data_IF_990736461316
#
_entry.id   IF_990736461316
#
_cell.length_a   1.000
_cell.length_b   1.000
_cell.length_c   1.000
_cell.angle_alpha   90.00
_cell.angle_beta   90.00
_cell.angle_gamma   90.00
#
_symmetry.space_group_name_H-M   'P 1'
#
loop_
_entity.id
_entity.type
_entity.pdbx_description
1 polymer ?
#
# COMPACT_ATOMS: atom_id res chain seq x y z
N UNK A 1 -41.74 47.20 -62.15
CA UNK A 1 -43.00 46.27 -61.48
C UNK A 1 -42.37 44.74 -61.75
N UNK A 2 -41.97 44.06 -61.13
CA UNK A 2 -40.94 43.24 -60.88
C UNK A 2 -41.14 42.07 -61.83
N UNK A 3 -40.46 41.59 -62.72
CA UNK A 3 -40.14 40.00 -62.80
C UNK A 3 -40.58 39.04 -62.01
N UNK A 4 -40.71 37.61 -62.92
CA UNK A 4 -40.73 36.20 -62.34
C UNK A 4 -40.99 35.90 -63.39
N UNK A 5 -39.36 35.08 -63.69
CA UNK A 5 -39.30 33.76 -64.50
C UNK A 5 -38.78 32.55 -63.76
N UNK A 6 -39.36 31.34 -63.90
CA UNK A 6 -39.61 29.84 -62.95
C UNK A 6 -37.90 29.62 -63.70
N UNK A 7 -36.83 29.01 -62.72
CA UNK A 7 -36.00 28.80 -63.41
C UNK A 7 -36.09 27.35 -62.42
N UNK A 8 -35.73 25.91 -63.04
CA UNK A 8 -35.99 24.64 -62.47
C UNK A 8 -34.50 24.82 -61.38
N UNK A 9 -34.67 23.98 -60.80
CA UNK A 9 -33.57 23.60 -59.41
C UNK A 9 -32.21 22.71 -60.07
N UNK A 10 -30.88 23.53 -60.00
CA UNK A 10 -29.71 22.28 -60.12
C UNK A 10 -29.75 21.40 -59.19
N UNK A 11 -28.91 20.15 -59.32
CA UNK A 11 -28.70 19.08 -58.34
C UNK A 11 -28.47 19.54 -56.99
N UNK A 12 -28.65 18.84 -56.68
CA UNK A 12 -27.81 19.33 -54.71
C UNK A 12 -26.51 18.54 -54.53
N UNK A 13 -25.43 19.67 -54.64
CA UNK A 13 -24.03 19.39 -54.21
C UNK A 13 -24.04 18.37 -52.61
N UNK A 14 -23.65 17.48 -53.08
CA UNK A 14 -23.05 16.27 -52.12
C UNK A 14 -22.44 16.75 -50.68
N UNK A 15 -22.83 16.92 -49.55
CA UNK A 15 -22.11 17.48 -48.50
C UNK A 15 -20.95 16.82 -47.97
N UNK A 16 -19.50 17.35 -48.63
CA UNK A 16 -18.45 16.83 -48.03
C UNK A 16 -18.46 16.12 -47.06
N UNK A 17 -18.02 14.88 -46.71
CA UNK A 17 -17.79 13.80 -45.14
C UNK A 17 -17.44 14.66 -44.29
N UNK A 18 -17.82 14.88 -43.38
CA UNK A 18 -17.54 14.85 -41.66
C UNK A 18 -16.38 14.39 -41.68
N UNK A 19 -15.27 14.38 -42.25
CA UNK A 19 -13.99 13.75 -41.22
C UNK A 19 -14.35 14.29 -39.55
N UNK A 20 -14.70 12.94 -39.11
CA UNK A 20 -14.81 13.04 -37.54
C UNK A 20 -13.33 12.94 -37.48
N UNK A 21 -12.81 13.79 -36.47
CA UNK A 21 -11.27 14.27 -35.80
C UNK A 21 -11.02 12.86 -34.65
N UNK A 22 -10.24 11.96 -36.03
CA UNK A 22 -9.46 10.77 -34.68
C UNK A 22 -9.45 11.23 -33.37
N UNK A 23 -10.12 10.71 -32.70
CA UNK A 23 -10.25 10.83 -30.96
C UNK A 23 -8.52 10.82 -30.69
N UNK A 24 -8.21 12.19 -30.35
CA UNK A 24 -6.82 11.76 -29.79
C UNK A 24 -5.72 11.17 -28.72
N UNK A 25 -4.80 10.81 -29.32
CA UNK A 25 -4.36 10.39 -28.80
C UNK A 25 -3.94 10.06 -27.11
N UNK A 26 -4.22 11.30 -26.84
CA UNK A 26 -4.29 11.47 -25.32
C UNK A 26 -4.78 11.13 -24.30
N UNK A 27 -5.95 10.52 -25.55
CA UNK A 27 -7.53 9.58 -24.62
C UNK A 27 -6.88 7.83 -23.95
N UNK A 28 -6.15 7.77 -25.14
CA UNK A 28 -5.66 6.10 -24.73
C UNK A 28 -4.72 6.01 -23.94
N UNK A 29 -4.20 7.24 -23.95
CA UNK A 29 -3.25 7.31 -22.96
C UNK A 29 -3.13 6.91 -21.35
N UNK A 30 -4.30 8.01 -20.97
CA UNK A 30 -4.79 7.96 -19.66
C UNK A 30 -5.06 6.57 -19.25
N UNK A 31 -6.25 6.07 -20.32
CA UNK A 31 -6.96 4.97 -19.85
C UNK A 31 -5.90 3.84 -19.78
N UNK A 32 -4.60 3.50 -20.43
CA UNK A 32 -3.63 2.62 -20.17
C UNK A 32 -2.87 3.17 -18.45
N UNK A 33 -2.79 3.97 -18.46
CA UNK A 33 -2.05 4.31 -16.89
C UNK A 33 -3.33 4.16 -15.64
N UNK A 34 -4.52 4.50 -15.60
CA UNK A 34 -5.26 4.35 -14.65
C UNK A 34 -5.97 2.64 -14.90
N UNK A 35 -5.77 1.91 -15.49
CA UNK A 35 -5.48 0.56 -15.95
C UNK A 35 -4.45 -0.30 -15.09
N UNK A 36 -3.09 1.00 -15.27
CA UNK A 36 -2.35 -0.49 -14.41
C UNK A 36 -2.43 -0.04 -13.27
N UNK A 37 -2.80 1.38 -12.80
CA UNK A 37 -3.27 1.46 -11.38
C UNK A 37 -4.09 0.68 -10.65
N UNK A 38 -4.95 0.59 -11.95
CA UNK A 38 -6.14 -0.47 -10.99
C UNK A 38 -5.62 -1.75 -10.90
N UNK A 39 -4.51 -2.38 -12.12
CA UNK A 39 -3.97 -3.52 -11.83
C UNK A 39 -3.24 -3.71 -10.58
N UNK A 40 -2.60 -2.83 -10.59
CA UNK A 40 -1.71 -2.77 -9.09
C UNK A 40 -1.99 -2.57 -7.64
N UNK A 41 -3.13 -1.76 -7.88
CA UNK A 41 -4.23 -1.92 -6.66
C UNK A 41 -4.79 -3.32 -6.16
N UNK A 42 -5.03 -4.19 -7.33
CA UNK A 42 -5.73 -5.17 -6.92
C UNK A 42 -4.63 -6.38 -6.50
N UNK A 43 -3.47 -6.52 -7.31
CA UNK A 43 -2.21 -6.95 -6.89
C UNK A 43 -1.91 -6.53 -5.66
N UNK A 44 -1.77 -5.60 -4.67
CA UNK A 44 -1.93 -5.07 -3.83
C UNK A 44 -3.02 -5.64 -2.68
N UNK A 45 -4.38 -5.55 -2.98
CA UNK A 45 -4.93 -6.32 -2.18
C UNK A 45 -5.05 -7.78 -1.82
N UNK A 46 -4.66 -8.35 -3.09
CA UNK A 46 -4.18 -10.04 -3.34
C UNK A 46 -3.08 -10.53 -2.37
N UNK A 47 -2.37 -9.42 -2.51
CA UNK A 47 -1.09 -9.81 -1.79
C UNK A 47 -1.55 -9.77 -0.33
N UNK A 48 -2.37 -8.39 0.42
CA UNK A 48 -2.79 -8.51 1.81
C UNK A 48 -3.95 -9.61 2.08
N UNK A 49 -4.70 -10.12 1.24
CA UNK A 49 -5.73 -10.81 1.56
C UNK A 49 -5.19 -12.48 1.47
N UNK A 50 -3.77 -12.74 0.59
CA UNK A 50 -2.92 -13.84 0.78
C UNK A 50 -2.37 -13.93 1.95
N UNK A 51 -1.94 -12.81 2.18
CA UNK A 51 -1.03 -12.96 3.90
C UNK A 51 -2.30 -13.13 5.00
N UNK A 52 -3.34 -12.80 5.04
CA UNK A 52 -4.41 -13.17 5.92
C UNK A 52 -5.30 -14.38 5.72
N UNK A 53 -5.14 -15.06 4.24
CA UNK A 53 -6.14 -16.10 4.21
C UNK A 53 -5.24 -17.47 4.50
N UNK A 54 -4.03 -17.34 3.77
CA UNK A 54 -2.78 -18.88 3.29
C UNK A 54 -1.33 -18.39 4.39
N UNK A 55 -1.26 -19.33 4.43
CA UNK A 55 0.03 -20.19 5.66
C UNK A 55 1.32 -19.32 4.64
N UNK A 56 2.37 -18.82 4.94
CA UNK A 56 3.74 -18.78 4.36
C UNK A 56 4.11 -19.51 3.40
N UNK A 57 5.02 -19.03 2.81
CA UNK A 57 5.08 -20.38 1.40
C UNK A 57 5.97 -21.23 1.92
N UNK A 58 6.69 -20.99 3.17
CA UNK A 58 7.73 -21.95 3.47
C UNK A 58 7.21 -23.33 4.16
N UNK A 59 5.52 -22.81 4.58
CA UNK A 59 4.72 -24.09 4.93
C UNK A 59 4.07 -24.95 4.32
N UNK A 60 4.22 -24.43 2.94
CA UNK A 60 3.42 -25.20 1.88
C UNK A 60 4.07 -26.38 1.69
N UNK A 61 3.28 -27.45 2.07
CA UNK A 61 3.87 -29.37 2.00
C UNK A 61 3.48 -29.23 0.16
N UNK A 62 4.50 -29.97 -0.40
CA UNK A 62 4.21 -30.27 -1.73
C UNK A 62 3.35 -29.12 -2.87
N UNK A 63 3.47 -28.02 -2.96
CA UNK A 63 3.38 -27.52 -3.77
C UNK A 63 2.78 -27.24 -5.38
N UNK A 64 1.70 -27.44 -5.77
CA UNK A 64 1.23 -27.49 -6.87
C UNK A 64 1.68 -26.25 -7.88
N UNK A 65 2.11 -26.83 -9.25
CA UNK A 65 1.80 -25.53 -10.27
C UNK A 65 1.24 -24.70 -9.83
N UNK A 66 -0.15 -24.28 -10.30
CA UNK A 66 -0.95 -23.66 -9.27
C UNK A 66 -0.89 -22.55 -8.50
N UNK A 67 -0.30 -23.48 -7.29
CA UNK A 67 -0.34 -22.92 -6.22
C UNK A 67 1.14 -22.28 -5.99
N UNK A 68 2.52 -22.55 -6.69
CA UNK A 68 3.60 -21.79 -7.34
C UNK A 68 2.88 -20.33 -7.99
N UNK A 69 2.21 -20.66 -8.85
CA UNK A 69 1.74 -19.55 -10.04
C UNK A 69 0.73 -18.33 -9.01
N UNK A 70 -0.23 -19.01 -8.14
CA UNK A 70 -0.51 -17.64 -6.99
C UNK A 70 0.34 -17.26 -5.92
N UNK A 71 0.99 -18.02 -5.67
CA UNK A 71 2.04 -17.64 -4.42
C UNK A 71 2.72 -16.80 -5.26
N UNK A 72 3.44 -17.05 -6.87
CA UNK A 72 4.16 -15.85 -7.12
C UNK A 72 3.33 -14.48 -7.68
N UNK A 73 2.14 -14.70 -8.11
CA UNK A 73 1.53 -13.42 -8.55
C UNK A 73 1.47 -12.60 -7.18
N UNK A 74 0.62 -13.28 -6.13
CA UNK A 74 0.26 -12.44 -5.44
C UNK A 74 1.27 -11.95 -3.98
N UNK A 75 2.92 -12.33 -4.92
CA UNK A 75 3.79 -11.64 -3.69
C UNK A 75 4.33 -10.43 -4.35
N UNK A 76 3.97 -10.11 -5.63
CA UNK A 76 3.97 -9.08 -6.13
C UNK A 76 3.32 -7.77 -5.60
N UNK A 77 2.79 -7.63 -4.44
CA UNK A 77 2.04 -6.73 -3.49
C UNK A 77 3.01 -5.87 -3.49
N UNK A 78 3.79 -5.72 -2.76
CA UNK A 78 5.36 -4.48 -2.54
C UNK A 78 5.86 -4.31 -3.95
N UNK A 79 6.33 -4.69 -4.85
CA UNK A 79 6.27 -4.62 -5.81
C UNK A 79 5.61 -3.74 -6.90
N UNK A 80 4.18 -4.04 -6.94
CA UNK A 80 3.27 -3.31 -7.16
C UNK A 80 2.42 -1.69 -6.51
N UNK A 81 3.08 -1.40 -5.10
CA UNK A 81 3.20 -0.03 -4.48
C UNK A 81 4.44 0.57 -4.84
N UNK A 82 5.21 -0.08 -4.99
CA UNK A 82 6.36 0.17 -6.12
C UNK A 82 6.22 1.21 -7.26
N UNK A 83 5.51 0.24 -8.54
CA UNK A 83 4.93 0.84 -9.34
C UNK A 83 4.19 1.89 -9.20
N UNK A 84 3.07 1.52 -8.58
CA UNK A 84 1.99 2.46 -7.48
C UNK A 84 2.62 4.06 -7.78
N UNK A 85 3.81 4.17 -7.18
CA UNK A 85 4.76 5.18 -6.76
C UNK A 85 5.19 5.80 -7.96
N UNK A 86 6.06 5.24 -8.71
CA UNK A 86 6.66 5.28 -9.88
C UNK A 86 5.49 6.42 -10.94
N UNK A 87 4.45 5.70 -10.88
CA UNK A 87 3.28 5.79 -12.00
C UNK A 87 2.68 7.63 -11.40
N UNK A 88 2.63 7.14 -9.81
CA UNK A 88 2.04 9.00 -9.45
C UNK A 88 2.89 10.18 -9.11
N UNK A 89 4.26 9.37 -9.35
CA UNK A 89 5.42 10.62 -9.59
C UNK A 89 5.53 11.22 -10.93
N UNK A 90 5.30 10.22 -12.10
CA UNK A 90 5.68 10.50 -13.03
C UNK A 90 4.34 11.62 -13.94
N UNK A 91 2.83 11.51 -13.71
CA UNK A 91 1.84 11.80 -13.76
C UNK A 91 1.57 13.09 -13.16
N UNK A 92 2.36 13.45 -11.63
CA UNK A 92 1.93 14.31 -11.15
C UNK A 92 3.02 15.29 -11.12
N UNK A 93 4.45 14.57 -11.06
CA UNK A 93 5.06 15.49 -11.40
C UNK A 93 5.53 15.84 -11.96
N UNK A 94 5.01 15.35 -13.99
CA UNK A 94 4.81 15.55 -15.18
C UNK A 94 4.28 17.09 -15.29
N UNK A 95 3.06 16.54 -14.22
CA UNK A 95 2.14 17.69 -14.87
C UNK A 95 2.43 19.06 -13.59
N UNK A 96 3.23 19.19 -12.83
CA UNK A 96 3.58 20.01 -12.15
C UNK A 96 5.03 20.92 -12.70
N UNK A 97 5.34 19.90 -13.35
CA UNK A 97 6.73 20.76 -14.18
C UNK A 97 6.54 21.48 -15.51
N UNK A 98 5.22 20.13 -15.97
CA UNK A 98 4.59 21.81 -17.03
C UNK A 98 3.45 22.35 -16.91
N UNK A 99 3.05 22.84 -15.68
CA UNK A 99 2.33 23.97 -15.41
C UNK A 99 3.32 24.96 -14.69
N UNK A 100 4.07 24.68 -14.09
CA UNK A 100 5.60 25.63 -13.59
C UNK A 100 6.33 25.95 -15.16
N UNK A 101 6.62 25.38 -16.10
CA UNK A 101 6.93 26.24 -17.21
C UNK A 101 6.45 27.10 -18.09
N UNK A 102 4.85 26.56 -17.84
CA UNK A 102 4.19 27.10 -19.07
C UNK A 102 3.37 28.38 -18.12
N UNK A 103 4.23 28.75 -16.77
CA UNK A 103 3.56 29.86 -16.12
C UNK A 103 2.43 30.02 -15.48
N UNK A 104 1.55 28.50 -15.44
CA UNK A 104 0.13 28.69 -15.34
C UNK A 104 -0.10 27.88 -14.16
N UNK A 105 0.84 27.89 -13.31
CA UNK A 105 0.82 27.48 -11.64
C UNK A 105 -0.38 27.89 -10.69
N UNK A 106 -1.17 27.00 -10.06
CA UNK A 106 -1.95 27.44 -9.29
C UNK A 106 -2.14 26.26 -8.46
N UNK A 107 -1.78 26.55 -7.23
CA UNK A 107 -2.13 25.74 -6.01
C UNK A 107 -3.37 25.27 -5.45
N UNK A 108 -4.71 26.49 -5.71
CA UNK A 108 -6.04 26.13 -5.14
C UNK A 108 -6.46 24.97 -6.31
N UNK A 109 -6.05 24.89 -7.45
CA UNK A 109 -6.50 24.27 -9.09
C UNK A 109 -5.48 22.62 -8.56
N UNK A 110 -4.63 23.19 -8.04
CA UNK A 110 -3.96 21.73 -7.93
C UNK A 110 -4.23 21.08 -6.43
N UNK A 111 -4.14 21.56 -5.75
CA UNK A 111 -4.59 21.09 -3.95
C UNK A 111 -5.82 19.92 -3.93
N UNK A 112 -6.98 21.28 -5.16
CA UNK A 112 -8.73 20.63 -4.68
C UNK A 112 -8.15 19.50 -5.68
N UNK A 113 -7.54 19.45 -7.17
CA UNK A 113 -8.05 18.07 -7.84
C UNK A 113 -7.18 16.93 -6.80
N UNK A 114 -5.92 17.56 -6.21
CA UNK A 114 -5.21 16.11 -5.70
C UNK A 114 -5.69 15.66 -4.12
N UNK A 115 -6.40 16.46 -3.37
CA UNK A 115 -7.10 16.60 -2.25
C UNK A 115 -8.22 15.77 -2.23
N UNK A 116 -9.14 15.72 -3.73
CA UNK A 116 -10.21 15.09 -3.70
C UNK A 116 -10.02 13.70 -4.32
N UNK A 117 -8.93 13.68 -4.82
CA UNK A 117 -8.43 12.25 -5.51
C UNK A 117 -8.43 11.27 -4.09
N UNK A 118 -7.40 12.11 -3.02
CA UNK A 118 -6.87 11.34 -1.91
C UNK A 118 -8.23 10.94 -0.69
N UNK A 119 -8.89 11.86 -0.79
CA UNK A 119 -10.36 11.96 0.23
C UNK A 119 -11.72 11.15 -0.25
N UNK A 120 -11.77 11.11 -1.76
CA UNK A 120 -12.89 9.77 -2.12
C UNK A 120 -12.40 8.85 -1.61
N UNK A 121 -11.05 7.99 -1.37
CA UNK A 121 -10.61 6.45 -1.76
C UNK A 121 -10.21 7.10 0.27
N UNK A 122 -9.86 7.70 1.11
CA UNK A 122 -9.56 7.44 2.43
C UNK A 122 -10.84 7.90 3.25
N UNK A 123 -11.99 8.87 2.69
CA UNK A 123 -12.81 9.00 4.03
C UNK A 123 -13.49 7.52 4.02
N UNK A 124 -14.36 6.97 3.11
CA UNK A 124 -14.98 5.47 2.44
C UNK A 124 -14.26 4.61 3.21
N UNK A 125 -12.74 4.42 3.03
CA UNK A 125 -11.95 3.67 3.73
C UNK A 125 -11.69 3.65 5.77
N UNK A 126 -11.86 4.96 6.01
CA UNK A 126 -11.65 5.24 7.33
C UNK A 126 -13.25 4.65 8.19
N UNK A 127 -14.36 4.78 7.28
CA UNK A 127 -15.70 4.57 7.68
C UNK A 127 -15.35 2.56 7.86
N UNK A 128 -15.15 2.41 6.79
CA UNK A 128 -15.19 1.15 6.49
C UNK A 128 -14.22 0.72 7.64
N UNK A 129 -12.84 0.43 7.56
CA UNK A 129 -12.55 0.53 9.07
C UNK A 129 -13.17 0.15 10.51
N UNK A 130 -13.71 1.48 10.49
CA UNK A 130 -14.22 1.73 12.36
C UNK A 130 -14.77 0.34 12.30
N UNK A 131 -16.15 0.15 10.31
CA UNK A 131 -17.33 -0.55 10.85
C UNK A 131 -16.52 -2.15 11.12
N UNK A 132 -15.53 -2.65 10.01
CA UNK A 132 -15.26 -3.88 10.27
C UNK A 132 -14.36 -3.82 11.42
N UNK A 133 -13.43 -2.82 12.09
CA UNK A 133 -13.15 -3.27 13.22
C UNK A 133 -13.85 -3.72 14.77
N UNK A 134 -15.07 -3.07 14.32
CA UNK A 134 -16.14 -2.69 15.50
C UNK A 134 -16.61 -4.14 15.68
N UNK A 135 -17.00 -4.42 14.08
CA UNK A 135 -17.81 -5.84 14.13
C UNK A 135 -16.61 -7.06 14.40
N UNK A 136 -15.48 -6.92 14.21
CA UNK A 136 -14.51 -8.09 14.17
C UNK A 136 -14.30 -8.15 15.86
N UNK A 137 -14.12 -6.80 17.01
CA UNK A 137 -14.27 -7.14 17.82
C UNK A 137 -14.81 -7.58 18.66
N UNK A 138 -16.36 -7.33 18.43
CA UNK A 138 -17.82 -7.87 19.09
C UNK A 138 -18.10 -9.13 18.21
N UNK A 139 -17.03 -10.08 17.63
CA UNK A 139 -17.53 -11.67 16.82
C UNK A 139 -16.25 -12.08 17.23
N UNK A 140 -14.97 -11.74 17.30
CA UNK A 140 -13.59 -12.58 17.25
C UNK A 140 -13.16 -11.69 18.58
N UNK A 141 -13.43 -10.89 19.19
CA UNK A 141 -12.76 -10.46 20.27
C UNK A 141 -11.94 -9.08 20.44
N UNK A 142 -11.19 -9.08 21.29
CA UNK A 142 -10.22 -8.12 21.15
C UNK A 142 -8.77 -8.32 20.93
N UNK A 143 -8.78 -9.45 21.44
CA UNK A 143 -6.82 -9.68 21.23
C UNK A 143 -6.49 -9.36 19.87
N UNK A 144 -7.15 -9.80 18.79
CA UNK A 144 -6.81 -9.59 17.91
C UNK A 144 -6.36 -7.92 17.44
N UNK A 145 -6.92 -6.97 18.22
CA UNK A 145 -6.85 -5.69 18.12
C UNK A 145 -5.89 -5.11 19.00
N UNK A 146 -5.23 -5.76 19.94
CA UNK A 146 -4.61 -5.60 20.94
C UNK A 146 -3.15 -5.79 20.19
N UNK A 147 -3.14 -6.75 19.35
CA UNK A 147 -1.75 -7.08 18.38
C UNK A 147 -1.67 -8.14 18.83
N UNK A 148 -2.28 -9.56 19.25
CA UNK A 148 -2.08 -11.12 19.93
C UNK A 148 -1.84 -11.53 18.74
N UNK A 149 -1.87 -10.87 17.76
CA UNK A 149 -1.42 -12.05 16.31
C UNK A 149 -1.09 -11.29 15.25
N UNK A 150 0.42 -10.66 15.65
CA UNK A 150 1.31 -9.45 14.89
C UNK A 150 2.23 -10.79 14.09
N UNK A 151 2.23 -11.84 14.66
CA UNK A 151 3.18 -12.88 14.29
C UNK A 151 2.98 -13.92 13.05
N UNK A 152 1.10 -13.25 12.70
CA UNK A 152 0.54 -14.17 11.77
C UNK A 152 0.42 -13.13 10.59
N UNK A 153 0.13 -11.57 10.76
CA UNK A 153 -0.09 -10.38 10.16
C UNK A 153 1.08 -9.79 9.65
N UNK A 154 1.14 -9.55 7.68
CA UNK A 154 2.42 -9.02 7.61
C UNK A 154 2.04 -7.07 7.93
N UNK A 155 1.07 -7.02 8.06
CA UNK A 155 0.50 -5.76 8.39
C UNK A 155 -0.55 -5.49 9.01
N UNK A 156 -0.96 -4.66 10.65
CA UNK A 156 -1.53 -4.45 11.29
C UNK A 156 -1.39 -3.97 12.92
N UNK A 157 -2.37 -4.17 14.19
CA UNK A 157 -1.97 -4.00 15.21
C UNK A 157 -0.93 -4.69 15.81
N UNK A 158 0.29 -3.78 16.71
CA UNK A 158 1.08 -5.29 17.26
C UNK A 158 1.15 -4.23 18.22
N UNK A 159 1.64 -5.43 19.62
CA UNK A 159 1.42 -5.38 20.80
C UNK A 159 1.80 -3.90 21.46
N UNK A 160 3.07 -3.29 20.56
CA UNK A 160 3.29 -1.60 21.02
C UNK A 160 2.91 -0.88 20.22
N UNK A 161 2.11 -1.43 19.57
CA UNK A 161 1.28 -0.15 18.96
C UNK A 161 -0.51 -0.89 18.19
N UNK A 162 -1.05 -1.16 19.26
CA UNK A 162 -2.45 -1.33 19.12
C UNK A 162 -3.48 -0.77 18.22
N UNK A 163 -4.42 -1.82 17.82
CA UNK A 163 -4.96 -0.51 17.03
C UNK A 163 -6.12 0.55 17.74
N UNK A 164 -6.35 1.69 16.95
CA UNK A 164 -6.34 3.24 17.83
C UNK A 164 -7.46 3.63 17.24
N UNK A 165 -8.56 3.74 18.01
CA UNK A 165 -9.55 4.44 17.13
C UNK A 165 -10.55 5.76 17.72
N UNK A 166 -9.48 6.43 18.49
CA UNK A 166 -10.15 8.11 18.79
C UNK A 166 -9.87 8.93 17.47
N UNK A 167 -10.90 9.60 17.98
CA UNK A 167 -11.16 10.63 17.11
C UNK A 167 -10.47 11.72 16.64
N UNK A 168 -8.95 11.73 17.59
CA UNK A 168 -7.73 12.70 17.55
C UNK A 168 -7.01 12.13 16.35
N UNK A 169 -7.10 10.28 16.32
CA UNK A 169 -6.04 9.73 15.33
C UNK A 169 -6.87 9.81 14.00
N UNK A 170 -8.42 9.43 14.47
CA UNK A 170 -9.22 9.49 13.02
C UNK A 170 -8.97 10.61 11.97
N UNK A 171 -8.72 11.74 13.05
CA UNK A 171 -8.63 13.29 12.31
C UNK A 171 -7.52 13.61 11.59
N UNK A 172 -5.92 13.20 12.13
CA UNK A 172 -5.02 13.20 12.03
C UNK A 172 -4.84 12.20 10.58
N UNK A 173 -5.57 11.10 10.09
CA UNK A 173 -5.26 10.48 9.40
C UNK A 173 -6.15 10.96 7.93
N UNK A 174 -7.29 12.06 8.19
CA UNK A 174 -8.00 12.57 7.35
C UNK A 174 -7.39 13.51 7.32
N UNK A 175 -6.47 14.44 7.68
CA UNK A 175 -5.33 15.29 7.34
C UNK A 175 -3.53 14.76 6.68
N UNK A 176 -3.84 13.58 6.60
CA UNK A 176 -2.59 12.58 6.20
C UNK A 176 -1.77 12.56 6.98
N UNK A 177 -1.75 12.63 8.59
CA UNK A 177 -0.57 12.67 9.40
C UNK A 177 -0.26 11.85 9.78
N UNK A 178 -0.53 10.30 9.59
CA UNK A 178 -0.40 8.92 9.83
C UNK A 178 1.11 8.85 9.81
N UNK A 179 1.40 8.03 10.29
CA UNK A 179 3.00 7.57 10.43
C UNK A 179 4.03 8.46 10.46
N UNK A 180 3.45 10.20 11.01
CA UNK A 180 4.03 11.16 11.03
C UNK A 180 4.23 11.51 12.39
N UNK A 181 2.82 12.42 12.71
CA UNK A 181 2.25 12.47 14.17
C UNK A 181 1.07 11.87 14.99
N UNK A 182 0.75 10.90 14.01
CA UNK A 182 -0.72 9.83 14.26
C UNK A 182 -0.30 8.42 14.06
N UNK A 183 -0.80 7.36 14.95
CA UNK A 183 -0.59 6.12 14.07
C UNK A 183 -2.09 5.94 13.18
N UNK A 184 -1.64 5.21 12.35
CA UNK A 184 -2.60 4.76 11.49
C UNK A 184 -4.19 4.39 12.38
N UNK A 185 -5.22 4.49 11.50
CA UNK A 185 -6.59 4.64 12.26
C UNK A 185 -6.82 3.52 11.92
N UNK A 186 -7.20 2.68 13.16
CA UNK A 186 -7.57 1.18 13.54
C UNK A 186 -6.89 0.76 13.10
N UNK A 187 -7.07 -1.00 12.57
CA UNK A 187 -6.28 -2.21 11.97
C UNK A 187 -5.64 -1.75 10.72
N UNK A 188 -6.10 -0.34 10.25
CA UNK A 188 -5.69 0.08 8.63
C UNK A 188 -4.37 0.56 8.29
N UNK A 189 -3.21 -0.63 8.42
CA UNK A 189 -1.75 -0.39 8.14
C UNK A 189 -1.40 -0.06 6.91
N UNK A 190 -2.42 -0.42 6.15
CA UNK A 190 -1.54 0.05 4.43
C UNK A 190 -1.80 1.73 3.79
N UNK A 191 -2.96 2.80 5.26
CA UNK A 191 -2.71 4.01 5.17
C UNK A 191 -1.67 4.83 5.15
N UNK A 192 -0.21 4.03 5.47
CA UNK A 192 0.90 4.60 4.97
C UNK A 192 1.57 5.02 3.79
N UNK A 193 0.99 4.39 2.62
CA UNK A 193 1.16 4.81 1.76
C UNK A 193 0.07 5.84 1.11
N UNK A 194 -0.54 6.20 1.54
CA UNK A 194 -1.54 7.52 0.93
C UNK A 194 -1.06 8.51 1.92
N UNK A 195 -0.56 8.48 2.64
CA UNK A 195 0.35 10.06 3.63
C UNK A 195 1.79 9.91 2.67
N UNK A 196 2.46 9.01 2.50
CA UNK A 196 3.67 9.45 1.63
C UNK A 196 3.29 9.66 0.02
N UNK A 197 2.24 9.43 -0.26
CA UNK A 197 1.61 10.44 -1.82
C UNK A 197 0.88 11.53 -1.72
N UNK A 198 0.38 12.02 -0.42
CA UNK A 198 -0.27 13.37 0.19
C UNK A 198 1.27 14.23 0.20
N UNK A 199 2.03 14.09 1.10
CA UNK A 199 3.86 14.45 1.29
C UNK A 199 4.45 15.06 0.18
N UNK A 200 4.64 13.51 -1.15
CA UNK A 200 5.28 13.91 -1.91
C UNK A 200 4.21 15.43 -2.79
N UNK A 201 3.55 15.02 -3.14
CA UNK A 201 2.16 16.03 -3.75
C UNK A 201 2.62 17.57 -3.35
N UNK A 202 2.60 18.02 -1.96
CA UNK A 202 3.40 19.12 -1.02
C UNK A 202 4.36 19.88 -1.36
N UNK A 203 5.64 18.56 -1.13
CA UNK A 203 7.13 18.88 -1.15
C UNK A 203 7.59 18.85 -2.33
N UNK A 204 7.17 18.56 -3.51
CA UNK A 204 7.62 18.43 -4.75
C UNK A 204 7.04 19.79 -5.70
N UNK A 205 6.44 20.37 -5.71
CA UNK A 205 6.23 21.34 -6.01
C UNK A 205 6.61 22.56 -5.24
N UNK A 206 6.84 22.23 -3.88
CA UNK A 206 7.23 23.59 -3.34
C UNK A 206 9.13 23.32 -3.97
N UNK A 207 9.66 22.12 -3.95
CA UNK A 207 11.15 21.87 -4.40
C UNK A 207 10.78 22.68 -6.09
N UNK A 208 10.15 22.56 -6.75
CA UNK A 208 10.31 23.31 -8.06
C UNK A 208 9.96 24.54 -8.06
N UNK A 209 9.05 24.87 -7.42
CA UNK A 209 8.84 26.34 -6.97
C UNK A 209 10.15 27.33 -6.87
N UNK A 210 11.02 26.59 -5.58
CA UNK A 210 12.74 27.01 -5.57
C UNK A 210 13.58 27.39 -6.20
N UNK A 211 13.44 26.50 -7.38
CA UNK A 211 13.95 26.93 -8.58
C UNK A 211 13.35 27.55 -9.22
N UNK A 212 12.03 27.39 -10.06
CA UNK A 212 11.57 27.79 -11.14
C UNK A 212 10.39 28.99 -10.77
N UNK A 213 10.07 29.28 -9.30
CA UNK A 213 9.35 30.57 -9.25
C UNK A 213 9.45 31.32 -9.68
N UNK A 214 8.61 32.34 -9.82
CA UNK A 214 8.65 33.33 -10.88
C UNK A 214 9.32 34.90 -10.23
N UNK A 215 9.20 34.61 -8.57
CA UNK A 215 10.15 35.64 -8.69
C UNK A 215 10.65 35.09 -7.27
N UNK A 216 12.26 36.22 -6.46
CA UNK A 216 13.02 35.76 -5.88
C UNK A 216 12.16 35.18 -4.25
N UNK A 217 11.45 36.02 -3.86
CA UNK A 217 10.34 35.89 -2.57
C UNK A 217 9.68 34.89 -2.86
N UNK A 218 9.05 34.20 -3.87
CA UNK A 218 8.45 32.93 -4.19
C UNK A 218 9.11 31.70 -3.86
N UNK A 219 10.41 31.92 -4.44
CA UNK A 219 11.51 31.21 -4.75
C UNK A 219 12.26 30.75 -2.95
N UNK A 220 12.54 31.89 -2.35
CA UNK A 220 12.75 31.78 -1.04
C UNK A 220 11.98 31.12 -0.06
N UNK A 221 10.51 31.67 0.06
CA UNK A 221 9.28 31.22 0.57
C UNK A 221 9.60 29.29 -0.01
N UNK A 222 9.47 28.96 -0.85
CA UNK A 222 9.22 27.93 -1.48
C UNK A 222 10.35 26.94 -1.03
N UNK A 223 11.17 27.19 -1.01
CA UNK A 223 12.73 26.71 0.06
C UNK A 223 12.59 26.92 1.54
N UNK A 224 12.54 27.59 2.09
CA UNK A 224 11.81 27.43 3.19
C UNK A 224 10.92 26.52 3.89
N UNK A 225 9.70 26.93 3.28
CA UNK A 225 8.63 26.07 3.47
C UNK A 225 9.19 24.09 2.81
N UNK A 226 9.54 24.28 1.90
CA UNK A 226 10.15 23.11 1.56
C UNK A 226 11.08 22.14 2.54
N UNK A 227 11.93 23.05 2.97
CA UNK A 227 13.24 22.45 3.25
C UNK A 227 12.28 22.21 5.54
N UNK A 228 11.45 23.10 5.51
CA UNK A 228 11.26 23.01 6.78
C UNK A 228 9.94 21.85 7.00
N UNK A 229 8.97 21.64 5.95
CA UNK A 229 8.28 20.60 5.90
C UNK A 229 9.04 19.01 5.85
N UNK A 230 9.92 19.41 5.27
CA UNK A 230 11.11 17.93 4.88
C UNK A 230 11.75 17.31 5.86
N UNK A 231 12.53 18.52 6.88
CA UNK A 231 12.72 18.00 8.15
C UNK A 231 12.58 17.47 9.16
N UNK A 232 10.93 17.80 8.85
CA UNK A 232 10.13 17.26 9.99
C UNK A 232 9.63 16.11 9.59
N UNK A 233 9.80 15.56 8.45
CA UNK A 233 8.78 14.41 7.97
C UNK A 233 10.11 12.15 8.52
N UNK A 234 9.65 11.97 8.63
CA UNK A 234 10.49 10.51 8.97
C UNK A 234 10.99 9.87 7.91
N UNK A 235 12.18 9.59 8.43
CA UNK A 235 13.35 9.44 7.01
C UNK A 235 12.28 7.99 6.37
N UNK A 236 11.39 7.07 5.92
CA UNK A 236 11.05 5.79 5.65
C UNK A 236 10.30 6.77 4.95
N UNK A 237 9.56 7.66 5.18
CA UNK A 237 8.83 8.65 4.13
C UNK A 237 9.54 9.07 3.05
N UNK A 238 11.01 9.88 3.41
CA UNK A 238 11.60 10.30 2.78
C UNK A 238 12.41 9.94 1.34
N UNK A 239 12.52 8.40 2.02
CA UNK A 239 13.18 7.27 1.13
C UNK A 239 12.56 6.78 0.27
N UNK A 240 10.65 6.62 0.32
CA UNK A 240 10.45 5.70 -0.14
C UNK A 240 10.06 7.23 -1.42
N UNK A 241 9.96 8.35 -1.16
CA UNK A 241 9.87 9.68 -1.96
C UNK A 241 11.01 9.54 -3.37
N UNK A 242 11.87 8.95 -2.76
CA UNK A 242 12.95 8.64 -3.76
C UNK A 242 12.88 7.70 -5.00
N UNK A 243 11.62 6.67 -4.74
CA UNK A 243 11.16 6.14 -5.72
C UNK A 243 10.29 6.86 -6.78
N UNK A 244 9.29 7.42 -5.78
CA UNK A 244 8.71 8.42 -6.51
C UNK A 244 9.32 9.61 -7.64
N UNK A 245 10.17 9.84 -7.01
CA UNK A 245 10.95 11.24 -7.87
C UNK A 245 11.82 10.59 -9.63
N UNK A 246 11.93 8.99 -9.28
CA UNK A 246 12.04 8.21 -10.29
C UNK A 246 11.04 8.45 -11.69
N UNK A 247 9.98 8.01 -10.82
CA UNK A 247 8.57 8.95 -11.76
C UNK A 247 8.73 10.06 -12.50
N UNK A 248 9.28 10.83 -11.59
CA UNK A 248 9.37 12.51 -12.10
C UNK A 248 10.32 12.19 -13.15
N UNK A 249 11.56 11.46 -13.16
CA UNK A 249 12.46 11.84 -13.59
C UNK A 249 12.28 11.40 -14.88
N UNK A 250 11.48 10.23 -15.48
CA UNK A 250 10.99 9.67 -16.39
C UNK A 250 10.22 10.88 -17.15
N UNK A 251 9.17 11.15 -16.47
CA UNK A 251 8.44 12.40 -17.01
C UNK A 251 8.95 13.71 -17.43
N UNK A 252 10.51 13.88 -17.29
CA UNK A 252 11.25 15.22 -17.54
C UNK A 252 12.29 14.98 -18.65
N UNK A 253 11.94 13.66 -19.30
CA UNK A 253 13.15 13.25 -20.23
C UNK A 253 12.06 13.70 -21.72
N UNK A 254 12.57 14.32 -22.38
CA UNK A 254 11.95 15.07 -23.54
C UNK A 254 11.63 13.24 -24.46
N UNK A 255 9.97 13.20 -24.72
CA UNK A 255 9.86 12.05 -25.36
C UNK A 255 10.93 12.53 -26.96
N UNK A 256 12.06 11.82 -27.19
CA UNK A 256 12.62 11.28 -28.06
C UNK A 256 13.13 9.57 -28.31
N UNK A 257 11.79 9.35 -29.49
CA UNK A 257 12.17 7.96 -29.77
C UNK A 257 10.98 7.16 -29.36
N UNK A 258 10.85 5.74 -30.16
CA UNK A 258 9.52 5.86 -30.57
C UNK A 258 8.21 5.04 -29.40
N UNK A 259 7.28 4.96 -30.03
CA UNK A 259 6.12 3.96 -29.22
C UNK A 259 6.69 3.11 -28.23
N UNK A 260 7.13 3.32 -27.34
CA UNK A 260 6.99 1.77 -26.21
C UNK A 260 5.83 1.23 -26.28
N UNK A 261 5.94 0.04 -26.89
CA UNK A 261 4.88 -0.93 -27.13
C UNK A 261 4.51 -1.57 -25.06
N UNK A 262 4.52 -0.42 -24.75
CA UNK A 262 4.19 -0.92 -22.88
C UNK A 262 3.53 -2.16 -22.69
N UNK A 263 3.02 -2.74 -23.09
CA UNK A 263 2.04 -3.91 -23.65
C UNK A 263 3.01 -5.24 -23.64
N UNK A 264 3.62 -5.10 -25.37
CA UNK A 264 4.60 -6.60 -25.34
C UNK A 264 5.86 -6.42 -23.94
N UNK A 265 6.33 -5.34 -23.64
CA UNK A 265 7.20 -5.23 -22.46
C UNK A 265 6.70 -5.97 -21.10
N UNK A 266 5.26 -5.80 -20.71
CA UNK A 266 5.03 -6.14 -19.28
C UNK A 266 4.28 -7.54 -19.69
N UNK A 267 3.72 -8.00 -20.91
CA UNK A 267 3.88 -9.66 -21.23
C UNK A 267 4.54 -10.35 -21.03
N UNK A 268 6.31 -9.64 -21.62
CA UNK A 268 7.15 -10.14 -21.84
C UNK A 268 7.65 -10.74 -20.33
N UNK A 269 8.02 -9.29 -19.28
CA UNK A 269 8.49 -9.95 -18.33
C UNK A 269 7.31 -10.56 -17.10
N UNK A 270 6.34 -10.56 -17.71
CA UNK A 270 5.45 -12.03 -16.80
C UNK A 270 5.51 -13.29 -17.53
N UNK A 271 5.86 -13.23 -18.96
CA UNK A 271 5.90 -14.74 -19.36
C UNK A 271 7.62 -15.03 -18.97
N UNK A 272 8.47 -14.16 -18.82
CA UNK A 272 9.37 -14.51 -18.35
C UNK A 272 9.86 -15.04 -16.63
N UNK A 273 8.73 -14.12 -15.66
CA UNK A 273 8.67 -14.63 -14.56
C UNK A 273 7.86 -15.70 -14.59
N UNK A 274 6.83 -16.24 -15.10
CA UNK A 274 6.24 -17.13 -15.05
C UNK A 274 7.28 -18.53 -15.49
N UNK A 275 8.21 -18.55 -16.74
CA UNK A 275 9.10 -19.31 -16.92
C UNK A 275 10.12 -19.88 -16.25
N UNK A 276 10.47 -18.80 -15.58
CA UNK A 276 11.48 -19.07 -14.38
C UNK A 276 10.95 -19.68 -13.15
N UNK A 277 9.29 -19.31 -12.76
CA UNK A 277 8.73 -20.36 -11.86
C UNK A 277 8.23 -21.63 -12.17
N UNK A 278 8.29 -21.81 -13.45
CA UNK A 278 8.00 -23.35 -13.95
C UNK A 278 9.36 -23.95 -14.57
N UNK A 279 10.23 -23.41 -14.60
CA UNK A 279 12.09 -24.12 -14.89
C UNK A 279 12.41 -24.55 -13.75
N UNK A 280 12.50 -23.73 -12.90
CA UNK A 280 13.06 -24.32 -11.28
C UNK A 280 12.85 -25.83 -11.11
N UNK A 281 12.52 -26.93 -11.50
CA UNK A 281 12.32 -28.07 -11.04
C UNK A 281 13.25 -28.86 -12.14
N UNK A 282 13.93 -28.29 -12.45
CA UNK A 282 14.85 -29.50 -13.85
C UNK A 282 16.48 -29.52 -13.10
N UNK A 283 16.43 -28.95 -11.76
CA UNK A 283 17.69 -29.35 -11.40
C UNK A 283 17.33 -29.99 -9.90
N UNK A 284 16.38 -30.77 -9.78
CA UNK A 284 16.06 -32.04 -8.50
C UNK A 284 15.37 -32.75 -9.40
N UNK A 285 16.22 -33.98 -9.89
CA UNK A 285 15.49 -35.51 -10.50
C UNK A 285 16.74 -36.09 -11.36
N UNK A 286 17.70 -36.60 -10.21
CA UNK A 286 18.61 -37.38 -10.41
C UNK A 286 17.25 -38.64 -9.46
N UNK A 287 17.50 -39.77 -10.85
CA UNK A 287 17.04 -41.01 -10.30
C UNK A 287 15.25 -41.76 -10.22
N UNK A 288 15.13 -42.52 -11.15
CA UNK A 288 14.28 -43.44 -11.45
C UNK A 288 13.10 -43.72 -11.22
N UNK A 289 12.16 -44.16 -12.05
CA UNK A 289 10.84 -44.36 -11.99
C UNK A 289 9.72 -44.39 -12.43
N UNK A 290 9.42 -45.09 -13.62
CA UNK A 290 8.59 -44.85 -14.43
C UNK A 290 6.79 -45.38 -13.84
N UNK A 291 5.95 -44.85 -14.41
CA UNK A 291 4.46 -45.12 -14.87
C UNK A 291 3.45 -44.49 -15.30
N UNK A 292 3.54 -45.14 -16.53
CA UNK A 292 2.45 -44.30 -17.42
C UNK A 292 1.55 -43.09 -17.39
N UNK A 293 0.92 -42.83 -18.84
CA UNK A 293 0.02 -41.52 -18.90
C UNK A 293 -0.88 -42.06 -18.96
N UNK A 294 -2.30 -41.63 -18.76
CA UNK A 294 -3.62 -41.68 -19.47
C UNK A 294 -4.46 -40.54 -19.47
N UNK A 295 -5.78 -40.28 -19.99
CA UNK A 295 -5.79 -38.50 -20.23
C UNK A 295 -7.36 -38.25 -19.36
N UNK A 296 -7.66 -36.76 -19.34
CA UNK A 296 -9.23 -36.08 -19.76
C UNK A 296 -10.32 -36.64 -18.59
N UNK A 297 -10.63 -35.75 -17.61
CA UNK A 297 -12.24 -36.09 -17.67
C UNK A 297 -11.69 -34.48 -16.59
N UNK A 298 -12.81 -34.01 -17.03
CA UNK A 298 -13.58 -32.84 -16.34
C UNK A 298 -13.82 -33.13 -15.22
N UNK A 299 -13.11 -32.34 -13.93
CA UNK A 299 -14.21 -32.86 -12.95
C UNK A 299 -13.35 -32.11 -11.44
N UNK A 300 -13.93 -30.46 -11.43
CA UNK A 300 -14.28 -29.66 -10.24
C UNK A 300 -13.39 -30.33 -9.02
N UNK A 301 -12.24 -30.42 -8.62
CA UNK A 301 -12.08 -30.94 -6.99
C UNK A 301 -13.03 -30.58 -6.09
N UNK A 302 -12.90 -31.57 -5.29
CA UNK A 302 -13.42 -30.90 -3.60
C UNK A 302 -12.60 -30.04 -3.08
N UNK A 303 -11.83 -29.60 -3.31
CA UNK A 303 -10.71 -28.42 -2.36
C UNK A 303 -11.48 -27.17 -1.90
N UNK A 304 -12.66 -27.44 -2.76
CA UNK A 304 -13.47 -25.93 -2.46
C UNK A 304 -14.18 -26.40 -1.21
N UNK A 305 -14.54 -27.58 -0.81
CA UNK A 305 -15.09 -28.32 -0.14
C UNK A 305 -14.51 -28.69 1.46
N UNK A 306 -12.98 -29.14 1.39
CA UNK A 306 -12.04 -29.38 2.51
C UNK A 306 -11.49 -28.25 3.09
N UNK A 307 -11.95 -27.01 2.38
CA UNK A 307 -11.38 -25.88 3.22
C UNK A 307 -12.52 -25.34 4.29
N UNK A 308 -13.62 -25.96 4.38
CA UNK A 308 -15.07 -25.97 5.36
C UNK A 308 -14.47 -26.63 6.33
N UNK A 309 -13.85 -27.83 6.05
CA UNK A 309 -13.74 -28.40 7.08
C UNK A 309 -12.07 -28.63 8.23
N UNK A 310 -11.17 -26.88 7.46
CA UNK A 310 -9.84 -26.65 8.63
C UNK A 310 -9.91 -25.85 9.08
N UNK A 311 -10.98 -25.97 10.29
CA UNK A 311 -11.16 -25.29 11.62
C UNK A 311 -10.08 -25.24 12.33
N UNK A 312 -9.57 -26.40 12.18
CA UNK A 312 -8.05 -27.01 12.76
C UNK A 312 -6.93 -26.33 12.74
N UNK A 313 -7.31 -25.30 11.07
CA UNK A 313 -5.75 -24.95 11.16
C UNK A 313 -5.91 -23.44 11.76
N UNK A 314 -6.45 -22.54 11.74
CA UNK A 314 -7.08 -21.30 12.76
C UNK A 314 -6.94 -22.20 14.52
N UNK A 315 -7.51 -23.20 14.70
CA UNK A 315 -7.52 -23.40 16.12
C UNK A 315 -6.44 -24.01 16.46
N UNK A 316 -6.06 -24.62 15.54
CA UNK A 316 -4.32 -25.13 15.98
C UNK A 316 -3.39 -24.10 16.50
N UNK A 317 -3.22 -22.89 15.32
CA UNK A 317 -2.63 -22.19 15.58
C UNK A 317 -2.67 -21.33 16.54
N UNK A 318 -4.10 -20.83 16.72
CA UNK A 318 -4.56 -19.73 18.05
C UNK A 318 -4.02 -20.37 19.12
N UNK A 319 -4.41 -22.26 19.20
CA UNK A 319 -3.85 -23.33 20.61
C UNK A 319 -2.66 -22.99 20.49
N UNK A 320 -1.87 -23.12 19.61
CA UNK A 320 0.09 -22.75 19.90
C UNK A 320 0.28 -21.44 20.38
N UNK A 321 -0.31 -20.27 19.89
CA UNK A 321 0.07 -19.51 20.52
C UNK A 321 -0.41 -19.01 21.88
N UNK A 322 -1.09 -20.11 22.39
CA UNK A 322 -2.01 -19.36 23.51
C UNK A 322 -1.08 -20.35 24.44
N UNK A 323 -0.91 -21.52 23.89
CA UNK A 323 0.27 -22.40 24.56
C UNK A 323 2.01 -21.89 24.45
N UNK A 324 2.27 -21.23 23.97
CA UNK A 324 3.69 -20.34 23.89
C UNK A 324 3.36 -18.76 24.76
N UNK A 325 2.40 -18.78 25.15
CA UNK A 325 2.23 -17.17 26.27
C UNK A 325 2.05 -18.24 27.52
N UNK A 326 1.66 -19.33 27.49
CA UNK A 326 1.16 -19.86 28.76
C UNK A 326 2.02 -20.47 29.42
N UNK A 327 3.13 -21.11 29.04
CA UNK A 327 4.17 -21.37 29.20
C UNK A 327 5.63 -20.57 30.03
N UNK A 328 5.52 -19.31 29.89
CA UNK A 328 6.38 -18.32 30.41
C UNK A 328 5.67 -17.92 31.74
N UNK A 329 4.54 -18.69 32.75
CA UNK A 329 4.27 -18.32 33.63
C UNK A 329 4.45 -19.36 34.89
N UNK A 330 5.03 -20.26 34.65
CA UNK A 330 4.94 -21.20 35.48
C UNK A 330 6.63 -21.64 35.89
N UNK A 331 7.09 -20.93 36.92
CA UNK A 331 8.65 -20.84 37.60
C UNK A 331 8.76 -19.97 38.79
N UNK A 332 8.14 -20.59 40.16
CA UNK A 332 8.77 -19.91 40.60
C UNK A 332 9.80 -20.80 41.41
N UNK A 333 10.61 -20.51 42.42
CA UNK A 333 11.05 -21.11 43.80
C UNK A 333 10.89 -20.70 44.80
N UNK A 334 10.05 -20.81 46.25
CA UNK A 334 10.11 -20.59 47.09
C UNK A 334 11.42 -21.48 48.23
N UNK A 335 11.69 -20.74 49.29
CA UNK A 335 12.43 -21.14 50.25
C UNK A 335 13.88 -20.94 50.62
N UNK A 336 13.49 -20.51 51.93
CA UNK A 336 14.42 -20.63 52.94
C UNK A 336 15.67 -19.72 53.19
N UNK A 337 15.79 -18.61 54.23
CA UNK A 337 16.39 -17.96 54.57
C UNK A 337 16.32 -17.26 56.44
N UNK A 338 16.07 -17.55 57.44
CA UNK A 338 16.20 -17.64 58.69
C UNK A 338 17.07 -18.17 59.02
N UNK A 339 17.84 -18.10 60.21
CA UNK A 339 18.59 -17.64 61.29
C UNK A 339 19.74 -17.21 61.49
N UNK A 340 20.44 -16.71 62.87
CA UNK A 340 21.47 -16.27 62.97
C UNK A 340 22.14 -14.74 62.72
N UNK A 341 22.44 -14.30 63.98
CA UNK A 341 22.36 -14.44 65.19
C UNK A 341 21.95 -12.88 66.05
N UNK A 342 21.69 -13.62 67.51
CA UNK A 342 21.43 -12.62 68.81
C UNK A 342 22.83 -12.25 69.76
N UNK A 343 22.63 -11.35 69.81
CA UNK A 343 23.62 -10.77 71.52
C UNK A 343 23.93 -9.68 71.15
N UNK A 344 23.80 -8.62 72.16
CA UNK A 344 23.84 -8.45 73.61
C UNK A 344 23.77 -6.90 74.00
N UNK A 345 23.87 -6.74 75.15
CA UNK A 345 23.64 -5.19 75.67
C UNK A 345 22.56 -4.01 75.48
N UNK A 346 22.12 -3.45 76.24
CA UNK A 346 22.09 -3.17 77.53
C UNK A 346 21.86 -1.56 77.88
N UNK A 347 20.57 -0.73 78.48
CA UNK A 347 20.86 0.73 79.01
C UNK A 347 21.03 1.35 77.95
N UNK A 348 20.39 2.40 78.08
CA UNK A 348 20.05 3.40 79.44
C UNK A 348 19.29 4.88 78.97
N UNK A 349 18.28 5.11 80.17
CA UNK A 349 18.20 6.32 80.22
C UNK A 349 17.57 7.14 79.32
N UNK A 350 15.88 7.54 79.45
CA UNK A 350 15.83 8.78 79.43
C UNK A 350 15.90 9.77 80.42
N UNK A 351 16.53 11.09 80.29
CA UNK A 351 16.12 12.60 81.09
C UNK A 351 16.61 13.36 80.15
N UNK A 352 14.84 14.34 80.26
CA UNK A 352 15.44 15.88 80.35
C UNK A 352 16.58 16.74 80.16
N UNK A 353 15.85 18.09 79.40
CA UNK A 353 16.10 18.82 79.53
C UNK A 353 16.95 20.05 79.46
N UNK A 354 17.13 21.52 78.13
CA UNK A 354 17.82 22.35 78.25
C UNK A 354 19.30 22.29 78.04
N UNK A 355 19.63 23.51 77.14
CA UNK A 355 19.45 25.01 77.05
C UNK A 355 19.21 25.11 75.58
#
# INVERSE_FOLDING_TARGET
>A
MNSAALTLPTPCHEPAGIRTPAAPAAGRRQVYFDSLRGGAALLVCAGHLRHFLFVEWREVSQPTVLAKLFYALTSLGHASVVVFFVLSGFLVGGSVLSQVRAQRWSWGNYASRRLTRLWVVLVPALALTALWDWLGQTLGGAAAYAGAYSALHSSGPTPATPANHTWATAMGNLCFLQTVWTSVFGSNGPLWSLANEFWYYVLFPLGVLSVRGNSGKQRAVSLALGAGLAGMLPGELTRAGLTWLMGVAMAAIPAASPAFNCGAAVSKGVADAAAEVLGGDKEVRGDCGAERAAPSALILPAAVQQAARGRGGVEARVARAVEEDGAGGEGGPGGQNQAQATGEDGGEGRSHSSN
#
